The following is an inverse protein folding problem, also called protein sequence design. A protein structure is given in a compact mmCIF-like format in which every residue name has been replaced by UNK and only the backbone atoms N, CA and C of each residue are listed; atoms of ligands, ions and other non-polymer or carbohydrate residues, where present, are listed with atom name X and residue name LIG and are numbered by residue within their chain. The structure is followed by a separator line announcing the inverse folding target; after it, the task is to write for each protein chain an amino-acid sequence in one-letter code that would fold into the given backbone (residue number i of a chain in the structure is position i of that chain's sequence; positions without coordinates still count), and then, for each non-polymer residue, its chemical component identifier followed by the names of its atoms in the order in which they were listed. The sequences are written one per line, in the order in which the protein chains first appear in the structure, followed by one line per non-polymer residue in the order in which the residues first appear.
data_IF_546634199154
#
_entry.id   IF_546634199154
#
_cell.length_a   1.000
_cell.length_b   1.000
_cell.length_c   1.000
_cell.angle_alpha   90.00
_cell.angle_beta   90.00
_cell.angle_gamma   90.00
#
_symmetry.space_group_name_H-M   'P 1'
#
loop_
_entity.id
_entity.type
_entity.pdbx_description
1 polymer ?
#
# COMPACT_ATOMS: atom_id res chain seq x y z
N UNK A 1 40.54 30.07 -48.09
CA UNK A 1 39.68 30.28 -47.17
C UNK A 1 38.65 29.13 -46.16
N UNK A 2 39.37 28.90 -44.84
CA UNK A 2 38.93 28.48 -44.40
C UNK A 2 37.96 28.42 -42.89
N UNK A 3 37.57 30.04 -43.80
CA UNK A 3 36.94 30.41 -42.17
C UNK A 3 35.60 30.24 -42.45
N UNK A 4 34.93 29.13 -43.42
CA UNK A 4 33.32 28.54 -43.28
C UNK A 4 33.25 27.44 -42.68
N UNK A 5 34.27 26.44 -42.48
CA UNK A 5 34.26 25.28 -41.63
C UNK A 5 34.39 25.45 -40.41
N UNK A 6 34.88 26.29 -39.83
CA UNK A 6 35.29 26.73 -38.33
C UNK A 6 33.65 27.06 -37.74
N UNK A 7 32.67 27.80 -38.28
CA UNK A 7 31.07 27.67 -38.02
C UNK A 7 30.43 26.64 -37.96
N UNK A 8 31.09 26.02 -38.63
CA UNK A 8 29.78 24.72 -38.66
C UNK A 8 29.71 24.01 -37.45
N UNK A 9 30.79 23.82 -36.96
CA UNK A 9 31.54 22.66 -36.04
C UNK A 9 31.17 23.64 -34.59
N UNK A 10 31.00 24.70 -34.01
CA UNK A 10 30.43 25.32 -33.28
C UNK A 10 28.80 24.77 -32.18
N UNK A 11 27.86 25.35 -33.65
CA UNK A 11 27.08 24.75 -34.15
C UNK A 11 26.13 23.23 -33.43
N UNK A 12 27.30 22.42 -33.82
CA UNK A 12 26.88 20.53 -33.37
C UNK A 12 27.07 20.54 -31.65
N UNK A 13 27.80 21.59 -30.70
CA UNK A 13 28.17 21.32 -29.48
C UNK A 13 27.02 21.83 -28.46
N UNK A 14 26.16 22.86 -29.32
CA UNK A 14 24.90 23.10 -28.50
C UNK A 14 23.63 22.13 -27.87
N UNK A 15 24.11 20.60 -28.62
CA UNK A 15 22.88 19.79 -28.43
C UNK A 15 23.19 18.69 -27.00
N UNK A 16 23.93 19.06 -25.94
CA UNK A 16 24.61 18.01 -25.04
C UNK A 16 23.24 18.54 -23.76
N UNK A 17 22.20 18.57 -24.15
CA UNK A 17 21.20 18.34 -23.29
C UNK A 17 21.12 17.39 -22.07
N UNK A 18 21.86 17.07 -21.08
CA UNK A 18 21.60 16.30 -19.62
C UNK A 18 20.46 15.94 -18.92
N UNK A 19 19.15 15.04 -19.99
CA UNK A 19 17.88 14.77 -19.31
C UNK A 19 18.36 13.61 -18.90
N UNK A 20 18.93 13.88 -17.60
CA UNK A 20 19.39 13.18 -16.32
C UNK A 20 18.07 13.32 -15.37
N UNK A 21 17.04 12.75 -15.74
CA UNK A 21 15.55 12.86 -14.16
C UNK A 21 15.21 11.32 -13.83
N UNK A 22 16.09 11.32 -12.44
CA UNK A 22 15.71 9.74 -11.99
C UNK A 22 14.00 10.32 -11.53
N UNK A 23 13.37 9.12 -11.47
CA UNK A 23 11.73 9.06 -11.14
C UNK A 23 11.93 7.93 -9.89
N UNK A 24 11.11 8.40 -8.52
CA UNK A 24 10.41 7.54 -7.88
C UNK A 24 9.35 7.50 -8.02
N UNK A 25 8.51 6.14 -7.88
CA UNK A 25 7.49 5.18 -8.09
C UNK A 25 7.35 4.41 -7.16
N UNK A 26 6.17 5.14 -6.54
CA UNK A 26 5.72 3.99 -4.99
C UNK A 26 5.47 2.60 -5.78
N UNK A 27 5.53 1.34 -4.64
CA UNK A 27 5.09 0.12 -4.96
C UNK A 27 3.53 0.47 -4.95
N UNK A 28 2.84 -0.69 -6.13
CA UNK A 28 1.58 -0.91 -6.34
C UNK A 28 1.24 -1.82 -4.90
N UNK A 29 0.33 -2.11 -4.12
CA UNK A 29 -0.40 -3.20 -3.27
C UNK A 29 -1.70 -3.92 -3.79
N UNK A 30 -1.49 -5.07 -3.15
CA UNK A 30 -2.59 -5.93 -3.45
C UNK A 30 -2.95 -6.84 -2.60
N UNK A 31 -4.73 -6.92 -1.48
CA UNK A 31 -4.40 -7.38 -0.57
C UNK A 31 -5.57 -8.50 -0.61
N UNK A 32 -5.74 -9.74 -0.64
CA UNK A 32 -6.36 -10.88 -0.53
C UNK A 32 -6.82 -11.08 0.76
N UNK A 33 -8.07 -10.45 1.26
CA UNK A 33 -8.67 -10.74 2.61
C UNK A 33 -9.60 -11.91 2.31
N UNK A 34 -9.50 -13.24 3.58
CA UNK A 34 -10.51 -14.22 3.64
C UNK A 34 -11.25 -14.15 4.99
N UNK A 35 -11.94 -14.59 5.29
CA UNK A 35 -12.69 -15.22 6.55
C UNK A 35 -13.00 -16.69 6.80
N UNK A 36 -12.44 -17.25 7.51
CA UNK A 36 -12.97 -18.51 7.94
C UNK A 36 -14.56 -18.07 8.40
N UNK A 37 -15.26 -19.53 8.23
CA UNK A 37 -16.80 -19.52 8.48
C UNK A 37 -17.34 -19.44 9.65
N UNK A 38 -16.61 -19.18 10.87
CA UNK A 38 -16.37 -19.04 12.09
C UNK A 38 -15.86 -18.04 12.75
N UNK A 39 -15.11 -16.70 11.73
CA UNK A 39 -14.53 -15.56 12.17
C UNK A 39 -15.48 -14.79 12.96
N UNK A 40 -16.54 -14.21 12.73
CA UNK A 40 -17.04 -13.32 13.33
C UNK A 40 -18.52 -14.12 13.87
N UNK A 41 -18.59 -15.52 14.64
CA UNK A 41 -19.32 -16.30 14.41
C UNK A 41 -20.30 -16.36 13.39
N UNK A 42 -20.12 -16.68 12.29
CA UNK A 42 -20.76 -16.73 10.92
C UNK A 42 -21.30 -15.46 10.53
N UNK A 43 -21.17 -14.28 11.36
CA UNK A 43 -21.55 -13.21 10.92
C UNK A 43 -20.84 -12.38 10.03
N UNK A 44 -21.28 -11.41 9.29
CA UNK A 44 -20.44 -10.55 8.59
C UNK A 44 -19.33 -10.22 9.01
N UNK A 45 -18.41 -9.70 8.44
CA UNK A 45 -17.35 -8.96 9.14
C UNK A 45 -16.45 -7.75 8.59
N UNK A 46 -16.61 -7.16 8.81
CA UNK A 46 -16.32 -5.20 8.13
C UNK A 46 -15.17 -5.36 8.29
N UNK A 47 -14.05 -5.61 7.52
CA UNK A 47 -12.87 -4.88 7.54
C UNK A 47 -12.38 -3.75 6.78
N UNK A 48 -11.46 -2.85 7.17
CA UNK A 48 -11.08 -1.68 6.83
C UNK A 48 -9.48 -1.97 6.68
N UNK A 49 -8.76 -1.10 5.50
CA UNK A 49 -7.12 -1.23 4.74
C UNK A 49 -7.29 0.29 5.41
N UNK A 50 -6.37 0.99 5.70
CA UNK A 50 -5.95 2.09 5.69
C UNK A 50 -4.21 1.77 5.36
N UNK A 51 -4.04 3.27 3.91
CA UNK A 51 -3.02 3.70 3.91
C UNK A 51 -2.30 4.23 4.63
N UNK A 52 -1.32 4.08 4.50
CA UNK A 52 -0.65 5.28 6.30
C UNK A 52 0.51 5.63 6.28
N UNK A 53 1.03 6.80 6.70
CA UNK A 53 2.22 7.79 6.22
C UNK A 53 3.08 7.41 7.32
N UNK A 54 2.24 6.66 8.58
CA UNK A 54 3.09 6.16 10.08
C UNK A 54 2.21 5.53 10.36
N UNK A 55 2.11 4.12 11.18
CA UNK A 55 1.56 2.92 11.94
C UNK A 55 1.54 3.40 13.57
N UNK A 56 2.45 4.70 13.89
CA UNK A 56 2.35 4.97 15.52
C UNK A 56 0.71 5.38 15.86
N UNK A 57 0.15 6.10 15.39
CA UNK A 57 -1.02 6.35 15.98
C UNK A 57 -2.35 4.99 15.71
N UNK A 58 -2.12 4.53 14.61
CA UNK A 58 -2.76 3.46 14.52
C UNK A 58 -2.67 2.03 14.98
N UNK A 59 -1.38 1.65 15.70
CA UNK A 59 -1.18 1.26 16.63
C UNK A 59 -1.58 1.78 18.02
N UNK A 60 -1.27 3.02 18.62
CA UNK A 60 -1.76 3.07 20.04
C UNK A 60 -3.10 3.06 19.95
N UNK A 61 -4.04 3.77 19.22
CA UNK A 61 -5.35 3.78 19.12
C UNK A 61 -5.96 2.57 19.61
N UNK A 62 -6.98 2.98 20.59
CA UNK A 62 -8.11 1.84 20.70
C UNK A 62 -9.32 1.86 19.28
N UNK A 63 -10.04 0.45 19.64
CA UNK A 63 -11.06 0.28 18.89
C UNK A 63 -11.77 1.31 18.53
N UNK A 64 -12.41 1.71 19.20
CA UNK A 64 -13.58 2.37 19.17
C UNK A 64 -13.14 4.26 18.54
N UNK A 65 -12.03 4.78 18.97
CA UNK A 65 -11.55 5.61 18.39
C UNK A 65 -11.71 5.51 16.74
N UNK A 66 -10.74 4.53 16.38
CA UNK A 66 -10.63 4.10 14.87
C UNK A 66 -11.93 3.55 14.20
N UNK A 67 -12.83 2.42 14.65
CA UNK A 67 -14.03 2.55 14.28
C UNK A 67 -15.07 4.19 14.06
N UNK A 68 -14.83 4.78 15.00
CA UNK A 68 -15.35 5.92 14.39
C UNK A 68 -15.15 6.87 14.10
N UNK A 69 -14.02 7.03 14.37
CA UNK A 69 -13.45 8.36 13.64
C UNK A 69 -11.96 8.29 13.30
N UNK A 70 -11.66 7.32 12.75
CA UNK A 70 -9.90 7.65 12.10
C UNK A 70 -9.61 7.90 11.77
N UNK A 71 -9.94 9.14 11.20
CA UNK A 71 -9.39 10.77 10.33
C UNK A 71 -9.21 11.23 11.26
N UNK A 72 -9.56 11.38 12.36
CA UNK A 72 -9.26 12.37 13.20
C UNK A 72 -8.16 11.32 14.34
N UNK A 73 -8.08 10.30 14.80
CA UNK A 73 -7.17 9.89 15.50
C UNK A 73 -6.07 9.55 14.76
N UNK A 74 -6.10 9.19 13.24
CA UNK A 74 -4.76 9.07 12.44
C UNK A 74 -4.03 10.34 11.68
N UNK A 75 -5.45 11.37 11.75
CA UNK A 75 -4.84 12.86 11.17
C UNK A 75 -4.13 12.80 10.16
N UNK A 76 -2.91 13.12 9.48
CA UNK A 76 -2.14 13.59 8.64
C UNK A 76 -1.62 12.07 8.50
N UNK A 77 -1.39 11.06 9.07
CA UNK A 77 -0.42 9.52 9.17
C UNK A 77 -2.20 9.06 8.21
N UNK A 78 -2.99 9.20 7.98
CA UNK A 78 -3.98 8.46 7.06
C UNK A 78 -4.23 9.06 5.66
N UNK A 79 -3.72 8.38 4.90
CA UNK A 79 -3.53 9.06 3.29
C UNK A 79 -4.53 8.47 2.14
N UNK A 80 -5.26 6.76 2.70
CA UNK A 80 -6.30 6.29 2.35
C UNK A 80 -6.91 5.34 2.95
N UNK A 81 -8.22 5.21 2.67
CA UNK A 81 -8.82 4.15 3.45
C UNK A 81 -9.60 3.37 2.28
N UNK A 82 -10.33 2.01 2.61
CA UNK A 82 -11.07 1.23 1.83
C UNK A 82 -11.72 0.28 2.71
N UNK A 83 -12.73 -0.60 2.69
CA UNK A 83 -13.07 -1.13 3.24
C UNK A 83 -14.34 -2.37 2.84
N UNK A 84 -14.41 -3.43 2.77
CA UNK A 84 -15.08 -4.84 2.40
C UNK A 84 -16.20 -5.53 3.42
N UNK A 85 -16.79 -6.54 3.30
CA UNK A 85 -17.23 -7.11 4.04
C UNK A 85 -17.09 -8.54 3.91
N UNK A 86 -16.49 -8.85 4.45
CA UNK A 86 -16.56 -10.67 4.61
C UNK A 86 -17.73 -11.94 5.01
N UNK A 87 -18.40 -12.13 4.40
CA UNK A 87 -19.68 -13.09 4.58
C UNK A 87 -19.22 -14.66 4.51
N UNK A 88 -19.91 -15.36 4.57
CA UNK A 88 -20.20 -16.66 4.36
C UNK A 88 -20.34 -17.38 2.86
N UNK A 89 -21.27 -16.20 2.14
CA UNK A 89 -21.63 -16.65 1.00
C UNK A 89 -19.94 -15.60 -0.13
N UNK A 90 -19.27 -14.65 0.71
CA UNK A 90 -17.83 -14.29 -0.13
C UNK A 90 -17.18 -13.86 0.76
N UNK A 91 -16.59 -15.12 1.18
CA UNK A 91 -15.79 -15.50 2.45
C UNK A 91 -14.04 -15.00 1.67
N UNK A 92 -14.03 -14.65 0.65
CA UNK A 92 -12.40 -14.04 -0.01
C UNK A 92 -12.77 -12.70 -0.60
N UNK A 93 -12.44 -11.25 -0.57
CA UNK A 93 -11.99 -10.23 -0.83
C UNK A 93 -10.77 -9.73 -1.59
N UNK A 94 -10.71 -8.95 -2.62
CA UNK A 94 -9.69 -8.54 -3.29
C UNK A 94 -9.60 -6.84 -3.26
N UNK A 95 -8.56 -6.42 -2.68
CA UNK A 95 -8.53 -4.71 -2.13
C UNK A 95 -6.77 -4.40 -2.74
N UNK A 96 -6.74 -3.29 -3.46
CA UNK A 96 -5.95 -2.81 -4.08
C UNK A 96 -5.85 -1.46 -3.93
N UNK A 97 -4.41 -1.13 -4.17
CA UNK A 97 -4.40 0.73 -4.47
C UNK A 97 -3.15 0.60 -4.87
N UNK A 98 -2.82 1.95 -5.64
CA UNK A 98 -1.72 2.60 -6.12
C UNK A 98 -1.58 3.86 -5.22
N UNK A 99 -0.57 3.66 -3.99
CA UNK A 99 -0.36 4.65 -3.16
C UNK A 99 0.51 5.50 -3.48
N UNK A 100 0.41 6.95 -2.65
CA UNK A 100 1.59 7.86 -2.80
C UNK A 100 3.02 7.73 -2.68
N UNK A 101 4.20 8.47 -2.53
CA UNK A 101 5.27 8.00 -2.15
C UNK A 101 5.43 7.91 -0.69
N UNK A 102 4.29 9.21 -0.04
CA UNK A 102 4.31 9.19 1.34
C UNK A 102 4.09 8.26 2.00
N UNK A 103 3.05 6.84 1.61
CA UNK A 103 2.59 5.68 1.90
C UNK A 103 4.14 4.73 2.14
N UNK A 104 3.98 3.90 3.34
CA UNK A 104 4.60 3.44 4.22
C UNK A 104 3.91 1.82 4.85
N UNK A 105 2.77 2.28 5.11
CA UNK A 105 2.13 1.32 5.65
C UNK A 105 0.98 0.85 5.27
N UNK A 106 0.49 -0.71 5.57
CA UNK A 106 -0.94 -0.93 5.47
C UNK A 106 -1.33 -1.09 6.59
N UNK A 107 -2.23 -0.08 7.11
CA UNK A 107 -3.17 -1.01 8.49
C UNK A 107 -4.61 -1.55 8.14
N UNK A 108 -4.38 -2.69 8.88
CA UNK A 108 -6.06 -3.43 8.63
C UNK A 108 -6.52 -4.06 9.61
N UNK A 109 -7.92 -3.25 9.78
CA UNK A 109 -8.27 -3.18 11.02
C UNK A 109 -9.47 -4.46 10.78
N UNK A 110 -9.89 -5.35 11.64
CA UNK A 110 -11.47 -6.20 11.65
C UNK A 110 -12.42 -5.66 12.39
N UNK A 111 -13.64 -5.46 12.43
CA UNK A 111 -14.59 -4.90 13.22
C UNK A 111 -15.18 -5.89 13.88
N UNK A 112 -14.41 -7.19 14.89
CA UNK A 112 -15.41 -8.12 15.34
C UNK A 112 -16.17 -8.13 16.33
N UNK A 113 -17.56 -8.82 16.25
CA UNK A 113 -18.37 -8.00 17.20
C UNK A 113 -17.72 -8.40 18.57
N UNK A 114 -17.04 -9.38 19.17
CA UNK A 114 -16.09 -9.38 20.09
C UNK A 114 -14.97 -8.99 19.98
N UNK A 115 -14.06 -8.26 20.57
CA UNK A 115 -12.36 -8.20 20.32
C UNK A 115 -11.36 -8.65 20.89
N UNK A 116 -12.43 -9.30 22.74
CA UNK A 116 -11.27 -9.78 23.95
C UNK A 116 -10.51 -10.86 23.17
N UNK A 117 -8.95 -10.66 23.48
CA UNK A 117 -8.18 -11.58 23.35
C UNK A 117 -8.13 -11.90 21.62
N UNK A 118 -8.69 -11.09 20.85
CA UNK A 118 -8.27 -11.32 19.31
C UNK A 118 -7.49 -10.00 18.84
N UNK A 119 -6.49 -10.72 17.81
CA UNK A 119 -5.74 -10.17 17.47
C UNK A 119 -6.81 -8.94 16.06
N UNK A 120 -7.16 -7.62 16.65
CA UNK A 120 -8.53 -7.26 15.59
C UNK A 120 -7.56 -5.91 14.79
N UNK A 121 -6.15 -6.04 14.80
CA UNK A 121 -5.76 -5.14 13.50
C UNK A 121 -3.90 -6.10 13.40
N UNK A 122 -3.63 -5.43 12.38
CA UNK A 122 -2.54 -5.77 11.71
C UNK A 122 -1.73 -4.99 11.08
N UNK A 123 -0.26 -4.30 11.00
CA UNK A 123 0.08 -3.42 10.16
C UNK A 123 1.07 -4.64 9.12
N UNK A 124 0.96 -3.98 8.08
CA UNK A 124 1.64 -4.39 6.64
C UNK A 124 2.74 -3.15 6.09
N UNK A 125 4.15 -3.68 6.19
CA UNK A 125 4.95 -2.53 5.70
C UNK A 125 4.72 -2.48 4.11
N UNK A 126 4.95 -1.06 3.33
CA UNK A 126 4.69 -1.42 2.37
C UNK A 126 6.43 -1.32 1.63
N UNK A 127 6.68 -2.13 0.07
CA UNK A 127 8.29 -2.13 0.29
C UNK A 127 8.19 -0.40 -0.09
N UNK A 128 9.87 0.03 -0.09
CA UNK A 128 10.42 1.25 -0.62
C UNK A 128 9.99 1.57 -1.78
N UNK A 129 9.97 3.32 -2.10
CA UNK A 129 9.79 3.54 -3.96
C UNK A 129 10.87 3.24 -4.40
N UNK A 130 10.67 2.48 -5.23
CA UNK A 130 11.99 2.37 -6.40
C UNK A 130 12.53 3.54 -7.52
N UNK A 131 13.53 3.79 -7.70
CA UNK A 131 13.88 4.79 -8.17
C UNK A 131 14.46 4.20 -9.73
N UNK A 132 13.34 4.92 -10.93
CA UNK A 132 13.17 4.58 -12.13
C UNK A 132 14.44 5.71 -13.06
N UNK A 133 14.86 4.95 -13.60
CA UNK A 133 15.86 5.74 -14.22
C UNK A 133 15.43 5.89 -16.27
N UNK A 134 15.42 6.67 -16.59
CA UNK A 134 15.03 6.43 -17.58
C UNK A 134 15.55 5.85 -19.35
N UNK A 135 16.75 5.53 -18.92
CA UNK A 135 17.28 4.21 -19.61
C UNK A 135 17.17 3.20 -19.02
N UNK A 136 16.11 2.91 -18.08
CA UNK A 136 15.52 1.56 -17.54
C UNK A 136 13.89 1.11 -18.23
N UNK A 137 13.84 1.85 -19.07
CA UNK A 137 12.63 1.58 -20.16
C UNK A 137 11.96 0.39 -20.26
N UNK A 138 12.95 -0.59 -20.20
CA UNK A 138 12.74 -2.22 -20.33
C UNK A 138 12.94 -3.32 -19.11
N UNK A 139 12.93 -2.15 -18.01
CA UNK A 139 13.23 -3.03 -16.32
C UNK A 139 11.81 -2.78 -15.86
N UNK A 140 10.98 -3.21 -16.03
CA UNK A 140 10.24 -3.69 -14.74
C UNK A 140 9.11 -2.66 -14.27
N UNK A 141 8.16 -3.05 -13.94
CA UNK A 141 6.81 -3.03 -13.17
C UNK A 141 7.34 -3.13 -12.01
N UNK A 142 6.96 -1.99 -11.17
CA UNK A 142 7.28 -2.00 -9.65
C UNK A 142 6.95 -3.21 -9.02
N UNK A 143 7.89 -3.84 -7.90
CA UNK A 143 7.55 -4.82 -7.43
C UNK A 143 5.87 -4.92 -6.32
N UNK A 144 4.55 -4.49 -6.36
CA UNK A 144 3.41 -4.92 -5.90
C UNK A 144 3.32 -5.55 -4.78
N UNK A 145 3.73 -5.27 -3.88
CA UNK A 145 2.83 -6.11 -2.56
C UNK A 145 2.08 -6.96 -2.52
N UNK A 146 2.37 -8.10 -2.46
CA UNK A 146 1.03 -8.98 -2.76
C UNK A 146 0.75 -9.67 -1.16
N UNK A 147 -0.35 -9.16 -0.67
CA UNK A 147 -0.17 -9.83 1.03
C UNK A 147 -1.28 -10.24 0.85
N UNK A 148 -1.91 -11.49 2.11
CA UNK A 148 -2.94 -12.29 2.32
C UNK A 148 -3.22 -12.16 3.86
N UNK A 149 -4.62 -11.67 4.36
CA UNK A 149 -5.03 -11.86 5.55
C UNK A 149 -5.85 -12.83 5.76
N UNK A 150 -5.74 -13.33 6.49
CA UNK A 150 -6.69 -14.31 7.19
C UNK A 150 -7.72 -14.10 8.13
N UNK A 151 -8.80 -13.50 8.63
CA UNK A 151 -9.53 -13.22 9.52
C UNK A 151 -10.05 -15.04 9.70
N UNK A 152 -10.02 -15.43 10.97
CA UNK A 152 -10.12 -16.65 12.23
C UNK A 152 -11.39 -16.14 13.20
N UNK A 153 -11.51 -16.80 13.82
CA UNK A 153 -12.10 -16.72 15.15
C UNK A 153 -11.38 -16.22 16.38
N UNK A 154 -9.86 -16.32 15.98
CA UNK A 154 -9.01 -16.26 16.87
C UNK A 154 -8.09 -14.53 16.83
N UNK A 155 -8.54 -14.11 15.53
CA UNK A 155 -8.33 -12.81 14.91
C UNK A 155 -7.57 -12.63 13.65
N UNK A 156 -7.19 -11.65 12.85
CA UNK A 156 -6.38 -11.64 11.79
C UNK A 156 -5.07 -12.28 12.02
N UNK A 157 -5.08 -12.70 11.17
CA UNK A 157 -3.48 -13.61 10.60
C UNK A 157 -3.22 -12.94 9.58
N UNK A 158 -1.76 -12.55 9.43
CA UNK A 158 -1.05 -12.05 7.89
C UNK A 158 -0.61 -13.95 7.64
N UNK A 159 -0.45 -14.04 6.40
CA UNK A 159 -0.35 -15.15 5.84
C UNK A 159 1.04 -15.20 4.66
N UNK A 160 2.32 -15.66 4.83
CA UNK A 160 3.18 -15.69 3.99
C UNK A 160 2.44 -15.96 2.60
N UNK A 161 3.38 -15.22 1.49
CA UNK A 161 3.46 -15.91 0.18
C UNK A 161 4.43 -17.08 0.25
N UNK A 162 3.72 -18.09 0.38
CA UNK A 162 3.87 -19.07 -0.29
C UNK A 162 4.32 -19.06 -1.66
N UNK A 163 5.67 -19.24 -2.06
CA UNK A 163 6.30 -19.02 -3.60
C UNK A 163 5.65 -20.49 -4.40
#
# INVERSE_FOLDING_TARGET
MSARIAGLFGLLLLLSGCMSSSRQVPANWQLTLNSDASANAGAPLKVRVFVLRSDANFQSADFYSLQNNASAVLGGDLLDNQQRFLTTQQPQQVLNGNPSLEAHYLGVMAEYANINGKAWRVVVPLPAPTETNFYKFWQFSPDALHGRINATAAGLHLTAHDE
#
